data_IF_813812953672
#
_entry.id   IF_813812953672
#
_cell.length_a   1.000
_cell.length_b   1.000
_cell.length_c   1.000
_cell.angle_alpha   90.00
_cell.angle_beta   90.00
_cell.angle_gamma   90.00
#
_symmetry.space_group_name_H-M   'P 1'
#
loop_
_entity.id
_entity.type
_entity.pdbx_description
1 polymer ?
#
# COMPACT_ATOMS: atom_id res chain seq x y z
N UNK A 1 19.98 15.44 -12.80
CA UNK A 1 19.72 14.89 -11.67
C UNK A 1 17.97 15.03 -11.38
N UNK A 2 17.48 13.96 -11.36
CA UNK A 2 15.92 14.06 -12.08
C UNK A 2 14.97 14.50 -10.19
N UNK A 3 14.58 15.32 -10.97
CA UNK A 3 14.04 16.73 -9.83
C UNK A 3 12.46 15.98 -10.06
N UNK A 4 11.92 16.02 -8.20
CA UNK A 4 10.69 15.27 -7.86
C UNK A 4 9.44 15.93 -7.83
N UNK A 5 8.20 14.91 -8.68
CA UNK A 5 7.39 15.76 -8.86
C UNK A 5 6.36 16.19 -7.79
N UNK A 6 6.43 17.41 -7.87
CA UNK A 6 5.40 18.08 -6.73
C UNK A 6 4.08 17.79 -7.19
N UNK A 7 3.20 16.87 -6.23
CA UNK A 7 1.89 16.97 -6.18
C UNK A 7 1.24 17.53 -5.69
N UNK A 8 0.60 18.84 -6.60
CA UNK A 8 -0.21 19.68 -6.12
C UNK A 8 -1.60 19.21 -6.86
N UNK A 9 -2.13 18.48 -6.00
CA UNK A 9 -3.56 17.59 -6.38
C UNK A 9 -4.85 18.77 -6.15
N UNK A 10 -4.76 19.99 -7.61
CA UNK A 10 -6.16 20.34 -7.65
C UNK A 10 -6.99 19.41 -7.96
N UNK A 11 -8.25 19.17 -7.90
CA UNK A 11 -9.17 18.25 -8.66
C UNK A 11 -9.87 19.14 -10.53
N UNK A 12 -8.92 18.92 -10.90
CA UNK A 12 -8.53 18.70 -12.07
C UNK A 12 -9.92 17.36 -12.89
N UNK A 13 -10.81 18.01 -13.45
CA UNK A 13 -12.27 17.27 -13.95
C UNK A 13 -11.27 15.87 -14.46
N UNK A 14 -12.27 15.03 -13.79
CA UNK A 14 -11.82 13.17 -13.53
C UNK A 14 -11.47 12.55 -15.02
N UNK A 15 -11.76 13.50 -15.92
CA UNK A 15 -12.16 12.10 -17.43
C UNK A 15 -10.72 12.07 -17.88
N UNK A 16 -10.74 10.61 -18.02
CA UNK A 16 -9.11 10.17 -18.63
C UNK A 16 -8.92 10.44 -19.79
N UNK A 17 -7.97 10.63 -19.99
CA UNK A 17 -7.71 10.85 -21.60
C UNK A 17 -7.58 9.81 -22.62
N UNK A 18 -8.57 9.01 -22.99
CA UNK A 18 -8.52 8.05 -23.79
C UNK A 18 -7.60 7.78 -25.08
N UNK A 19 -7.29 8.84 -25.71
CA UNK A 19 -5.81 8.91 -26.66
C UNK A 19 -4.82 8.30 -25.88
N UNK A 20 -4.38 8.99 -24.59
CA UNK A 20 -3.08 8.37 -24.15
C UNK A 20 -3.26 7.33 -23.25
N UNK A 21 -4.53 6.97 -23.02
CA UNK A 21 -4.71 5.57 -21.74
C UNK A 21 -5.07 4.41 -22.75
N UNK A 22 -5.42 4.55 -24.07
CA UNK A 22 -5.24 3.57 -25.63
C UNK A 22 -3.70 3.30 -25.45
N UNK A 23 -3.59 4.46 -26.30
CA UNK A 23 -1.76 3.82 -27.19
C UNK A 23 -0.57 4.72 -26.13
N UNK A 24 -0.56 5.43 -25.36
CA UNK A 24 0.52 5.60 -24.23
C UNK A 24 0.91 7.07 -24.56
N UNK A 25 0.41 7.59 -25.63
CA UNK A 25 0.72 9.14 -26.18
C UNK A 25 -0.64 9.62 -26.59
N UNK A 26 -0.21 11.34 -26.65
CA UNK A 26 -1.28 12.08 -26.65
C UNK A 26 -0.57 13.45 -27.34
N UNK A 27 -1.50 13.72 -28.67
CA UNK A 27 -0.79 15.02 -30.01
C UNK A 27 -0.82 16.22 -28.47
N UNK A 28 -1.50 16.61 -27.56
CA UNK A 28 -1.78 17.30 -26.69
C UNK A 28 -0.69 17.49 -25.53
N UNK A 29 -0.11 16.45 -25.65
CA UNK A 29 1.31 16.50 -24.60
C UNK A 29 0.57 16.64 -22.80
N UNK A 30 1.40 17.83 -22.36
CA UNK A 30 1.35 18.56 -20.90
C UNK A 30 0.08 19.13 -20.94
N UNK A 31 -0.24 19.84 -22.14
CA UNK A 31 -1.45 20.74 -22.39
C UNK A 31 -2.62 20.27 -22.28
N UNK A 32 -2.75 18.86 -22.10
CA UNK A 32 -4.07 18.24 -22.22
C UNK A 32 -4.59 17.99 -20.88
N UNK A 33 -6.27 18.69 -21.52
CA UNK A 33 -7.34 18.77 -20.26
C UNK A 33 -7.52 17.51 -19.29
N UNK A 34 -7.26 16.90 -20.06
CA UNK A 34 -7.59 15.26 -19.31
C UNK A 34 -6.52 14.34 -18.53
N UNK A 35 -6.97 13.57 -17.72
CA UNK A 35 -6.06 12.30 -17.18
C UNK A 35 -5.48 11.76 -17.80
N UNK A 36 -4.00 11.80 -17.69
CA UNK A 36 -3.12 10.98 -18.62
C UNK A 36 -2.65 9.50 -17.71
N UNK A 37 -3.61 8.83 -17.61
CA UNK A 37 -3.52 7.53 -16.65
C UNK A 37 -2.98 6.25 -17.85
N UNK A 38 -1.92 5.90 -17.60
CA UNK A 38 -1.53 4.41 -18.19
C UNK A 38 -1.89 3.24 -17.11
N UNK A 39 -2.74 2.55 -17.85
CA UNK A 39 -3.07 1.23 -16.98
C UNK A 39 -2.35 0.05 -16.36
N UNK A 40 -1.00 0.75 -16.33
CA UNK A 40 0.38 -0.65 -16.32
C UNK A 40 -0.04 0.25 -14.69
N UNK A 41 -0.55 1.03 -13.77
CA UNK A 41 -0.28 0.89 -12.67
C UNK A 41 -1.54 0.90 -12.17
N UNK A 42 -2.13 -0.10 -12.31
CA UNK A 42 -2.58 -1.34 -11.37
C UNK A 42 -1.56 -0.94 -9.35
N UNK A 43 -1.71 -0.48 -8.71
CA UNK A 43 -1.39 -0.96 -7.20
C UNK A 43 -1.68 -1.73 -6.92
N UNK A 44 -1.21 -3.02 -7.07
CA UNK A 44 -1.07 -4.48 -6.38
C UNK A 44 -0.76 -3.93 -5.18
N UNK A 45 -1.44 -3.41 -4.13
CA UNK A 45 -1.82 -3.34 -2.71
C UNK A 45 -1.28 -5.03 -2.44
N UNK A 46 -0.32 -5.51 -2.15
CA UNK A 46 -0.17 -7.02 -1.46
C UNK A 46 -0.85 -7.14 -0.05
N UNK A 47 -2.01 -7.29 -0.18
CA UNK A 47 -2.66 -7.52 1.27
C UNK A 47 -1.87 -7.87 2.45
N UNK A 48 -1.61 -7.30 3.25
CA UNK A 48 -0.43 -8.01 4.41
C UNK A 48 -1.90 -8.28 5.05
N UNK A 49 -1.27 -9.81 5.60
CA UNK A 49 -2.45 -10.88 6.70
C UNK A 49 -1.85 -11.26 7.42
N UNK A 50 -2.57 -11.55 8.63
CA UNK A 50 -2.05 -11.92 10.16
C UNK A 50 -2.12 -13.32 10.03
N UNK A 51 -0.50 -13.94 10.16
CA UNK A 51 0.10 -14.98 10.41
C UNK A 51 -1.00 -16.10 11.37
N UNK A 52 -1.40 -15.74 12.18
CA UNK A 52 -2.33 -16.10 13.42
C UNK A 52 -3.52 -16.64 12.96
N UNK A 53 -4.56 -15.12 12.21
CA UNK A 53 -5.88 -15.29 12.30
C UNK A 53 -6.01 -15.64 10.69
N UNK A 54 -4.80 -15.02 9.56
CA UNK A 54 -5.30 -14.59 8.56
C UNK A 54 -6.33 -13.72 7.61
N UNK A 55 -6.35 -12.56 9.06
CA UNK A 55 -7.05 -11.13 8.65
C UNK A 55 -6.49 -10.15 8.13
N UNK A 56 -7.11 -9.36 7.10
CA UNK A 56 -6.50 -8.15 6.70
C UNK A 56 -5.98 -7.58 7.63
N UNK A 57 -4.31 -7.22 7.44
CA UNK A 57 -3.54 -6.24 8.75
C UNK A 57 -4.02 -4.70 7.51
N UNK A 58 -4.36 -3.94 8.49
CA UNK A 58 -4.56 -2.39 8.44
C UNK A 58 -3.64 -1.82 8.76
N UNK A 59 -2.89 -0.83 7.93
CA UNK A 59 -1.50 0.30 8.52
C UNK A 59 -2.63 1.01 9.60
N UNK A 60 -2.07 0.89 10.86
CA UNK A 60 -2.05 1.65 12.00
C UNK A 60 -2.38 0.52 13.06
N UNK A 61 -2.78 -0.79 12.60
CA UNK A 61 -2.79 -1.77 13.69
C UNK A 61 -2.17 -3.29 13.71
N UNK A 62 -1.37 -2.96 13.05
CA UNK A 62 0.16 -3.99 12.38
C UNK A 62 1.27 -4.09 13.87
N UNK A 63 0.99 -4.71 14.51
CA UNK A 63 2.49 -4.97 15.34
C UNK A 63 3.77 -5.54 14.85
N UNK A 64 4.73 -5.18 14.82
CA UNK A 64 6.17 -5.66 14.54
C UNK A 64 6.48 -6.17 15.51
N UNK A 65 7.18 -7.38 15.37
CA UNK A 65 7.65 -8.03 16.35
C UNK A 65 9.17 -8.17 16.21
N UNK A 66 9.61 -8.83 17.28
CA UNK A 66 11.49 -8.54 17.23
C UNK A 66 12.13 -9.15 16.43
N UNK A 67 11.21 -10.27 15.75
CA UNK A 67 11.94 -11.38 14.97
C UNK A 67 11.07 -10.79 13.31
N UNK A 68 11.05 -9.51 13.06
CA UNK A 68 10.49 -8.88 11.78
C UNK A 68 9.02 -8.72 11.40
N UNK A 69 8.58 -9.99 11.95
CA UNK A 69 7.38 -10.44 11.76
C UNK A 69 6.25 -9.56 11.91
N UNK A 70 5.23 -9.53 11.55
CA UNK A 70 4.02 -8.47 11.47
C UNK A 70 3.00 -9.10 12.01
N UNK A 71 2.03 -8.96 13.34
CA UNK A 71 1.01 -9.69 13.63
C UNK A 71 -0.39 -8.56 14.07
N UNK A 72 -1.40 -9.07 14.06
CA UNK A 72 -2.82 -7.83 14.65
C UNK A 72 -2.63 -7.75 15.60
N UNK A 73 -2.94 -6.18 16.18
CA UNK A 73 -3.37 -6.25 17.63
C UNK A 73 -4.31 -7.33 18.24
N UNK A 74 -5.49 -7.55 17.67
CA UNK A 74 -6.23 -8.66 18.03
C UNK A 74 -5.33 -9.80 18.44
N UNK A 75 -4.72 -10.64 17.93
CA UNK A 75 -3.90 -11.79 18.33
C UNK A 75 -3.01 -11.56 19.14
N UNK A 76 -2.16 -10.39 19.57
CA UNK A 76 -2.05 -10.05 20.74
C UNK A 76 -2.69 -10.30 22.13
N UNK A 77 -3.86 -9.36 21.72
CA UNK A 77 -5.00 -8.95 22.55
C UNK A 77 -5.35 -10.54 23.75
N UNK A 78 -5.65 -11.50 22.55
CA UNK A 78 -5.70 -12.77 22.77
C UNK A 78 -4.65 -13.49 23.37
N UNK A 79 -3.07 -12.84 23.42
CA UNK A 79 -2.44 -13.77 24.18
C UNK A 79 -1.12 -14.34 23.91
N UNK A 80 -1.53 -14.35 22.18
CA UNK A 80 -0.18 -14.77 21.29
C UNK A 80 0.96 -14.40 22.01
N UNK A 81 1.67 -15.35 22.36
CA UNK A 81 3.05 -15.55 22.88
C UNK A 81 4.15 -15.84 21.78
N UNK A 82 3.39 -16.32 20.78
CA UNK A 82 4.62 -16.88 20.05
C UNK A 82 4.34 -16.44 18.77
N UNK A 83 5.67 -16.11 17.92
CA UNK A 83 5.11 -16.15 16.20
C UNK A 83 5.07 -17.87 15.42
N UNK A 84 3.73 -17.55 14.80
CA UNK A 84 3.74 -18.66 14.11
C UNK A 84 4.72 -18.67 13.31
N UNK A 85 5.30 -17.91 12.78
CA UNK A 85 6.19 -18.31 11.64
C UNK A 85 7.55 -18.40 11.62
N UNK A 86 8.05 -18.21 12.84
CA UNK A 86 9.71 -18.41 13.42
C UNK A 86 9.62 -18.87 14.81
N UNK A 87 8.54 -19.59 15.26
CA UNK A 87 8.74 -19.86 16.45
C UNK A 87 9.27 -18.96 17.29
N UNK A 88 9.70 -18.23 17.40
CA UNK A 88 10.10 -17.40 18.23
C UNK A 88 9.41 -16.57 19.31
N UNK A 89 9.35 -16.39 20.57
CA UNK A 89 9.02 -15.89 21.52
C UNK A 89 8.59 -14.18 21.48
N UNK A 90 7.14 -13.32 21.39
CA UNK A 90 7.00 -12.50 21.69
C UNK A 90 6.92 -11.80 23.12
N UNK A 91 7.63 -11.11 23.32
CA UNK A 91 8.33 -10.31 24.40
C UNK A 91 7.95 -9.11 24.36
N UNK A 92 8.26 -8.26 23.19
CA UNK A 92 8.02 -6.93 23.13
C UNK A 92 7.85 -6.87 21.59
N UNK A 93 6.63 -5.64 21.08
CA UNK A 93 6.04 -5.37 20.04
C UNK A 93 5.85 -4.10 20.16
N UNK A 94 5.98 -3.45 18.79
CA UNK A 94 6.00 -1.73 18.59
C UNK A 94 4.92 -1.41 17.52
N UNK A 95 3.95 -0.46 17.41
CA UNK A 95 3.19 -0.09 16.89
C UNK A 95 3.24 0.52 15.43
N UNK A 96 3.16 0.22 14.44
CA UNK A 96 3.69 0.87 12.89
C UNK A 96 2.29 1.31 12.17
#
# INVERSE_FOLDING_TARGET
>A
MQTKPNLKTKPQNLNICTQYAKTGYCIFGAECKHLHIRKENEIKVKKITCPECQKELVPGQTLVLECKHKMCLQCFENGVRICKKCKAAINKVEIQ
#
